data_IF_774841574873
#
_entry.id   IF_774841574873
#
_cell.length_a   1.000
_cell.length_b   1.000
_cell.length_c   1.000
_cell.angle_alpha   90.00
_cell.angle_beta   90.00
_cell.angle_gamma   90.00
#
_symmetry.space_group_name_H-M   'P 1'
#
loop_
_entity.id
_entity.type
_entity.pdbx_description
1 polymer ?
#
# COMPACT_ATOMS: atom_id res chain seq x y z
N UNK A 1 -3.38 19.10 -25.91
CA UNK A 1 -2.41 18.05 -25.86
C UNK A 1 -2.72 16.62 -25.52
N UNK A 2 -2.58 15.52 -26.53
CA UNK A 2 -2.80 14.18 -26.49
C UNK A 2 -2.12 13.20 -25.23
N UNK A 3 -3.47 12.96 -24.22
CA UNK A 3 -3.15 12.35 -23.04
C UNK A 3 -3.36 10.60 -23.58
N UNK A 4 -2.24 9.84 -22.91
CA UNK A 4 -2.74 8.51 -23.54
C UNK A 4 -3.55 7.84 -22.09
N UNK A 5 -4.47 6.86 -22.30
CA UNK A 5 -4.81 6.35 -21.36
C UNK A 5 -4.94 5.08 -21.77
N UNK A 6 -4.23 4.25 -21.63
CA UNK A 6 -4.36 2.74 -22.10
C UNK A 6 -5.09 1.61 -21.02
N UNK A 7 -5.79 1.01 -22.11
CA UNK A 7 -6.67 0.38 -21.42
C UNK A 7 -5.96 -0.75 -21.93
N UNK A 8 -5.61 -1.86 -20.84
CA UNK A 8 -4.84 -3.28 -20.59
C UNK A 8 -6.36 -3.93 -20.36
N UNK A 9 -6.99 -4.57 -21.51
CA UNK A 9 -7.91 -5.80 -21.13
C UNK A 9 -7.27 -6.63 -20.45
N UNK A 10 -7.76 -7.24 -19.43
CA UNK A 10 -7.75 -8.70 -18.58
C UNK A 10 -9.15 -9.12 -19.69
N UNK A 11 -8.96 -10.87 -19.67
CA UNK A 11 -9.58 -11.90 -19.69
C UNK A 11 -11.11 -11.56 -19.29
N UNK A 12 -11.85 -11.28 -19.50
CA UNK A 12 -13.50 -11.26 -19.20
C UNK A 12 -13.95 -10.10 -18.30
N UNK A 13 -12.56 -8.82 -18.66
CA UNK A 13 -13.24 -7.54 -17.46
C UNK A 13 -13.47 -6.38 -18.89
N UNK A 14 -14.57 -5.69 -18.38
CA UNK A 14 -14.58 -4.25 -19.51
C UNK A 14 -13.82 -3.45 -18.91
N UNK A 15 -13.47 -2.89 -20.25
CA UNK A 15 -11.87 -1.69 -20.12
C UNK A 15 -12.65 -0.49 -18.72
N UNK A 16 -11.59 -0.22 -18.03
CA UNK A 16 -12.75 0.75 -16.39
C UNK A 16 -12.42 1.83 -17.29
N UNK A 17 -14.03 2.54 -17.05
CA UNK A 17 -13.66 3.88 -18.00
C UNK A 17 -12.41 5.21 -17.13
N UNK A 18 -11.56 5.18 -16.33
CA UNK A 18 -11.01 5.39 -15.59
C UNK A 18 -9.83 5.11 -15.67
N UNK A 19 -8.49 5.81 -16.39
CA UNK A 19 -7.78 6.04 -16.22
C UNK A 19 -6.58 5.70 -15.13
N UNK A 20 -6.07 4.27 -15.02
CA UNK A 20 -4.97 4.22 -13.58
C UNK A 20 -3.45 5.47 -14.10
N UNK A 21 -3.25 6.02 -15.32
CA UNK A 21 -2.38 6.40 -15.27
C UNK A 21 -2.15 7.02 -16.48
N UNK A 22 -1.93 8.27 -16.47
CA UNK A 22 -1.58 9.14 -17.75
C UNK A 22 -0.47 9.57 -18.13
N UNK A 23 -0.13 9.42 -19.60
CA UNK A 23 1.28 9.52 -19.66
C UNK A 23 1.30 10.57 -20.30
N UNK A 24 2.30 12.06 -20.57
CA UNK A 24 1.84 13.20 -21.21
C UNK A 24 3.55 13.12 -22.11
N UNK A 25 3.22 13.68 -23.34
CA UNK A 25 4.66 13.60 -24.01
C UNK A 25 5.53 14.75 -23.50
N UNK A 26 5.27 15.74 -22.83
CA UNK A 26 6.23 16.75 -22.41
C UNK A 26 7.06 16.11 -20.98
N UNK A 27 6.90 15.25 -20.50
CA UNK A 27 7.28 14.30 -18.94
C UNK A 27 8.61 14.25 -19.99
N UNK A 28 8.69 13.82 -21.57
CA UNK A 28 9.55 12.74 -21.84
C UNK A 28 9.82 13.51 -23.70
N UNK A 29 9.73 14.85 -23.11
CA UNK A 29 10.15 15.96 -24.38
C UNK A 29 10.05 15.79 -25.72
N UNK A 30 8.45 14.64 -26.06
CA UNK A 30 8.43 14.59 -27.35
C UNK A 30 7.01 15.07 -27.42
N UNK A 31 7.03 15.91 -28.58
CA UNK A 31 5.74 16.67 -29.30
C UNK A 31 5.21 15.99 -30.06
N UNK A 32 3.83 15.69 -30.48
CA UNK A 32 2.96 15.07 -31.35
C UNK A 32 3.03 13.53 -30.86
N UNK A 33 3.30 13.08 -29.48
CA UNK A 33 3.04 11.97 -28.78
C UNK A 33 1.32 11.38 -28.76
N UNK A 34 2.11 10.28 -28.45
CA UNK A 34 0.72 9.17 -28.52
C UNK A 34 -0.49 9.31 -30.47
N UNK A 35 0.25 9.33 -31.04
CA UNK A 35 0.29 8.80 -33.00
C UNK A 35 0.27 7.29 -33.11
N UNK A 36 0.95 6.62 -32.06
CA UNK A 36 0.68 5.48 -32.39
C UNK A 36 1.38 4.72 -31.18
N UNK A 37 0.45 3.40 -30.71
CA UNK A 37 0.70 2.78 -29.68
C UNK A 37 1.09 1.12 -30.03
N UNK A 38 2.01 0.83 -29.56
CA UNK A 38 2.24 -0.98 -29.72
C UNK A 38 3.03 -1.38 -28.13
N UNK A 39 2.78 -2.44 -27.92
CA UNK A 39 2.50 -2.88 -26.31
C UNK A 39 2.31 -4.42 -26.52
N UNK A 40 2.59 -5.17 -25.47
CA UNK A 40 2.31 -6.35 -24.93
C UNK A 40 3.87 -7.40 -25.43
N UNK A 41 4.59 -7.07 -25.31
CA UNK A 41 6.19 -7.61 -25.13
C UNK A 41 6.93 -7.15 -24.27
N UNK A 42 7.28 -7.77 -23.14
CA UNK A 42 8.61 -7.95 -22.43
C UNK A 42 9.72 -8.10 -22.42
N UNK A 43 10.55 -6.72 -22.86
CA UNK A 43 11.61 -6.62 -23.48
C UNK A 43 12.97 -6.53 -22.64
N UNK A 44 12.43 -6.76 -21.08
CA UNK A 44 13.39 -7.03 -20.04
C UNK A 44 13.57 -8.32 -19.23
N UNK A 45 12.67 -9.00 -19.26
CA UNK A 45 12.16 -10.07 -19.14
C UNK A 45 11.61 -10.14 -17.46
N UNK A 46 11.17 -9.26 -17.23
CA UNK A 46 10.36 -8.77 -15.74
C UNK A 46 8.99 -9.37 -15.45
N UNK A 47 8.41 -10.49 -16.55
CA UNK A 47 7.12 -10.65 -16.57
C UNK A 47 6.06 -9.79 -16.82
N UNK A 48 6.15 -8.36 -17.05
CA UNK A 48 5.19 -7.01 -17.46
C UNK A 48 5.44 -6.93 -19.14
N UNK A 49 4.50 -6.84 -19.80
CA UNK A 49 4.46 -6.36 -21.00
C UNK A 49 4.58 -4.70 -20.83
N UNK A 50 5.68 -4.37 -21.81
CA UNK A 50 5.76 -3.19 -22.32
C UNK A 50 5.41 -2.40 -23.21
N UNK A 51 5.70 -0.89 -23.06
CA UNK A 51 5.01 -0.27 -24.26
C UNK A 51 5.94 0.87 -24.92
N UNK A 52 5.91 0.97 -26.71
CA UNK A 52 6.39 2.29 -27.26
C UNK A 52 5.18 2.58 -27.49
N UNK A 53 5.43 4.14 -27.70
CA UNK A 53 4.56 5.44 -27.93
C UNK A 53 5.51 5.92 -29.38
N UNK A 54 4.59 5.89 -30.32
CA UNK A 54 5.50 6.80 -31.61
C UNK A 54 4.85 8.28 -31.13
N UNK A 55 5.52 9.03 -32.18
CA UNK A 55 5.05 10.84 -32.69
C UNK A 55 5.66 11.16 -33.89
N UNK A 56 4.53 11.66 -34.10
CA UNK A 56 4.63 12.25 -35.69
C UNK A 56 5.77 13.42 -35.57
N UNK A 57 6.74 13.09 -34.70
CA UNK A 57 7.99 14.33 -34.27
C UNK A 57 9.39 13.33 -34.60
N UNK A 58 9.40 12.48 -35.39
CA UNK A 58 10.47 11.61 -36.02
C UNK A 58 10.97 10.60 -34.56
N UNK A 59 9.94 10.79 -33.66
CA UNK A 59 10.16 9.75 -32.43
C UNK A 59 9.40 9.09 -31.69
N UNK A 60 10.22 7.82 -30.95
CA UNK A 60 9.41 6.78 -30.29
C UNK A 60 9.97 6.66 -28.56
N UNK A 61 9.18 6.06 -27.86
CA UNK A 61 9.80 6.32 -26.58
C UNK A 61 9.27 4.89 -25.97
N UNK A 62 10.24 4.13 -25.21
CA UNK A 62 9.78 2.89 -24.57
C UNK A 62 9.67 3.24 -23.20
N UNK A 63 8.05 2.51 -22.79
CA UNK A 63 7.74 2.67 -21.87
C UNK A 63 8.17 1.43 -21.13
N UNK A 64 9.04 1.21 -19.75
CA UNK A 64 8.85 -0.04 -19.25
C UNK A 64 8.03 -0.59 -17.59
N UNK A 65 7.37 -1.82 -17.76
CA UNK A 65 6.60 -1.92 -17.08
C UNK A 65 7.67 -2.62 -15.28
N UNK A 66 7.04 -2.21 -14.29
CA UNK A 66 7.61 -2.59 -12.99
C UNK A 66 6.38 -3.52 -12.68
N UNK A 67 7.66 -4.48 -11.92
CA UNK A 67 7.00 -5.51 -11.21
C UNK A 67 6.06 -4.92 -9.91
N UNK A 68 4.85 -5.77 -9.57
CA UNK A 68 3.87 -5.74 -8.83
C UNK A 68 3.67 -6.04 -7.39
N UNK A 69 3.59 -5.61 -6.26
CA UNK A 69 4.26 -5.89 -5.04
C UNK A 69 2.43 -6.05 -4.17
N UNK A 70 2.23 -7.19 -4.19
CA UNK A 70 0.76 -7.42 -3.38
C UNK A 70 0.98 -7.84 -1.95
N UNK A 71 0.91 -7.15 -1.27
CA UNK A 71 0.88 -6.99 0.09
C UNK A 71 -0.28 -7.58 0.95
N UNK A 72 0.00 -8.43 1.70
CA UNK A 72 -1.18 -8.75 2.41
C UNK A 72 -0.83 -8.93 4.02
N UNK A 73 -2.20 -8.18 4.97
CA UNK A 73 -1.68 -8.04 6.23
C UNK A 73 -2.56 -8.19 7.39
N UNK A 74 -2.95 -8.72 8.30
CA UNK A 74 -3.02 -9.54 9.33
C UNK A 74 -3.14 -8.85 10.50
N UNK A 75 -3.91 -8.52 11.41
CA UNK A 75 -4.02 -8.06 12.59
C UNK A 75 -4.83 -8.66 13.40
N UNK A 76 -4.21 -9.04 14.80
CA UNK A 76 -4.46 -9.92 15.84
C UNK A 76 -4.73 -9.15 16.57
N UNK A 77 -5.95 -8.67 17.79
CA UNK A 77 -5.98 -8.49 18.97
C UNK A 77 -6.77 -8.73 20.24
N UNK A 78 -6.14 -8.88 20.94
CA UNK A 78 -5.86 -9.56 22.62
C UNK A 78 -5.91 -8.56 23.34
N UNK A 79 -7.11 -9.00 24.62
CA UNK A 79 -7.93 -10.10 25.00
C UNK A 79 -8.86 -9.48 23.75
N UNK A 80 -9.85 -10.89 23.30
CA UNK A 80 -11.10 -10.49 22.50
C UNK A 80 -12.36 -11.40 23.57
N UNK A 81 -13.22 -11.13 24.57
CA UNK A 81 -14.10 -9.38 24.30
C UNK A 81 -12.73 -8.56 25.50
N UNK A 82 -12.46 -7.23 24.94
CA UNK A 82 -12.19 -6.65 26.14
C UNK A 82 -12.89 -6.51 27.19
N UNK A 83 -11.55 -6.76 29.07
CA UNK A 83 -12.57 -6.42 29.93
C UNK A 83 -11.88 -5.35 30.35
N UNK A 84 -13.36 -4.18 30.83
CA UNK A 84 -12.56 -3.05 31.30
C UNK A 84 -12.11 -3.17 32.80
N UNK A 85 -12.80 -4.15 33.47
CA UNK A 85 -12.05 -4.46 34.52
C UNK A 85 -10.82 -4.99 35.12
N UNK A 86 -10.46 -5.39 34.25
CA UNK A 86 -8.90 -6.21 33.99
C UNK A 86 -7.71 -5.24 33.81
N UNK A 87 -7.38 -5.21 35.22
CA UNK A 87 -5.64 -4.25 35.35
C UNK A 87 -4.75 -5.27 34.64
N UNK A 88 -4.29 -5.42 33.37
CA UNK A 88 -3.29 -6.31 32.93
C UNK A 88 -2.25 -5.66 32.12
N UNK A 89 -2.14 -4.32 32.45
CA UNK A 89 -1.23 -3.44 31.74
C UNK A 89 -0.11 -3.63 33.13
N UNK A 90 1.55 -3.90 32.51
CA UNK A 90 2.30 -3.91 33.47
C UNK A 90 3.33 -2.84 34.86
N UNK A 91 2.61 -1.60 34.14
CA UNK A 91 3.77 -0.60 34.57
C UNK A 91 2.67 0.50 35.46
N UNK A 92 1.22 0.16 34.71
CA UNK A 92 0.28 1.05 35.06
C UNK A 92 -0.81 0.61 35.41
N UNK A 93 -2.00 1.48 36.27
CA UNK A 93 -3.09 0.79 36.13
C UNK A 93 -4.12 1.60 34.90
N UNK A 94 -4.59 0.39 34.00
CA UNK A 94 -5.55 0.22 32.88
C UNK A 94 -5.50 -0.92 32.58
N UNK A 95 -6.83 -1.05 31.89
CA UNK A 95 -7.01 -2.14 31.07
C UNK A 95 -5.70 -1.85 29.42
N UNK A 96 -4.68 -3.25 29.55
CA UNK A 96 -4.10 -3.10 28.11
C UNK A 96 -4.27 -4.08 27.10
N UNK A 97 -4.06 -3.63 25.72
CA UNK A 97 -4.52 -4.71 24.87
C UNK A 97 -3.08 -4.86 23.65
N UNK A 98 -2.73 -5.82 23.49
CA UNK A 98 -2.08 -6.43 22.58
C UNK A 98 -2.66 -6.53 21.17
N UNK A 99 -1.87 -5.50 20.40
CA UNK A 99 -2.07 -5.98 18.71
C UNK A 99 -1.13 -6.33 18.27
N UNK A 100 -0.76 -7.40 17.58
CA UNK A 100 -0.12 -8.25 16.40
C UNK A 100 -0.50 -7.99 15.23
N UNK A 101 0.61 -7.01 14.23
CA UNK A 101 0.12 -6.92 12.94
C UNK A 101 0.76 -7.72 12.04
N UNK A 102 1.11 -8.13 11.19
CA UNK A 102 1.48 -8.76 10.46
C UNK A 102 1.27 -9.04 9.16
N UNK A 103 2.54 -8.75 8.16
CA UNK A 103 2.92 -8.53 6.67
C UNK A 103 3.44 -9.28 5.81
N UNK A 104 2.67 -9.80 4.58
CA UNK A 104 3.38 -10.16 3.79
C UNK A 104 3.05 -10.09 2.28
N UNK A 105 4.35 -10.12 1.60
CA UNK A 105 3.72 -10.02 -0.04
C UNK A 105 3.66 -10.85 -0.84
N UNK A 106 3.38 -10.94 -1.87
CA UNK A 106 3.87 -11.76 -3.18
C UNK A 106 3.99 -10.52 -4.20
N UNK A 107 4.64 -11.70 -5.19
CA UNK A 107 4.70 -10.62 -6.99
C UNK A 107 5.10 -11.56 -7.63
N UNK A 108 5.22 -11.73 -8.80
CA UNK A 108 5.41 -12.43 -10.17
C UNK A 108 6.37 -11.81 -10.79
N UNK A 109 7.54 -12.70 -11.24
CA UNK A 109 7.39 -14.15 -10.71
C UNK A 109 7.91 -14.45 -9.35
N UNK A 110 7.62 -15.38 -9.24
CA UNK A 110 8.14 -16.39 -7.70
C UNK A 110 9.10 -16.03 -7.25
N UNK A 111 10.23 -15.89 -8.33
CA UNK A 111 11.87 -15.61 -8.32
C UNK A 111 12.05 -14.26 -7.91
N UNK A 112 11.25 -13.31 -8.09
CA UNK A 112 11.27 -11.90 -7.72
C UNK A 112 11.35 -11.02 -6.31
N UNK A 113 12.46 -11.53 -5.33
CA UNK A 113 12.90 -11.04 -4.09
C UNK A 113 13.17 -9.94 -3.92
N UNK A 114 12.79 -8.52 -4.28
CA UNK A 114 13.54 -7.60 -3.66
C UNK A 114 13.09 -7.83 -2.05
N UNK A 115 14.11 -6.43 -1.14
CA UNK A 115 13.90 -6.65 -0.02
C UNK A 115 13.14 -4.91 0.42
N UNK A 116 12.14 -5.25 0.71
CA UNK A 116 11.16 -4.36 1.00
C UNK A 116 10.68 -3.72 2.34
N UNK A 117 11.51 -2.24 2.59
CA UNK A 117 10.94 -1.50 3.48
C UNK A 117 9.40 -1.44 3.64
N UNK A 118 8.34 -1.57 4.54
CA UNK A 118 7.09 -0.93 4.17
C UNK A 118 6.90 -0.28 6.02
N UNK A 119 6.84 1.42 5.14
CA UNK A 119 6.09 2.02 6.43
C UNK A 119 4.46 1.44 6.63
N UNK A 120 4.09 1.42 7.39
CA UNK A 120 2.50 1.23 8.57
C UNK A 120 2.18 2.15 9.03
N UNK A 121 0.91 2.32 9.46
CA UNK A 121 0.18 3.05 10.37
C UNK A 121 -1.06 2.15 11.01
N UNK A 122 -0.70 2.22 11.90
CA UNK A 122 -2.08 0.93 13.12
C UNK A 122 -2.64 2.68 13.91
N UNK A 123 -4.06 2.61 13.02
CA UNK A 123 -4.79 3.21 13.85
C UNK A 123 -6.16 2.64 14.50
N UNK A 124 -6.79 3.14 15.49
CA UNK A 124 -7.43 2.66 16.41
C UNK A 124 -8.41 3.66 16.72
N UNK A 125 -9.51 2.66 17.13
CA UNK A 125 -11.15 3.70 17.33
C UNK A 125 -11.58 4.88 16.52
N UNK A 126 -10.90 4.80 15.06
CA UNK A 126 -11.17 5.46 14.14
C UNK A 126 -12.69 5.37 13.07
N UNK A 127 -13.46 5.51 14.46
CA UNK A 127 -14.71 5.77 13.71
C UNK A 127 -15.11 6.81 13.11
N UNK A 128 -15.20 7.44 12.16
CA UNK A 128 -15.96 9.37 11.85
C UNK A 128 -17.26 8.32 11.40
N UNK A 129 -18.13 8.96 12.36
CA UNK A 129 -19.75 8.59 12.32
C UNK A 129 -20.11 10.13 10.83
N UNK A 130 -20.71 10.41 10.04
CA UNK A 130 -20.76 10.85 9.06
C UNK A 130 -21.39 11.94 9.62
N UNK A 131 -20.90 13.08 9.57
CA UNK A 131 -20.92 14.77 10.65
C UNK A 131 -21.39 14.88 12.06
N UNK A 132 -20.60 13.81 12.58
CA UNK A 132 -20.73 14.10 14.20
C UNK A 132 -19.38 14.74 14.56
N UNK A 133 -19.31 15.44 15.48
CA UNK A 133 -17.91 15.58 15.99
C UNK A 133 -16.69 14.60 16.44
N UNK A 134 -15.42 14.84 16.02
CA UNK A 134 -14.56 13.84 16.26
C UNK A 134 -14.57 13.32 17.70
N UNK A 135 -15.23 12.47 18.08
CA UNK A 135 -15.17 11.93 19.73
C UNK A 135 -13.78 11.41 19.92
N UNK A 136 -13.20 11.98 21.36
CA UNK A 136 -11.56 11.77 21.66
C UNK A 136 -11.50 10.25 21.43
N UNK A 137 -10.68 9.54 20.76
CA UNK A 137 -10.48 8.10 21.00
C UNK A 137 -10.31 7.53 22.63
N UNK A 138 -10.88 6.34 22.84
CA UNK A 138 -11.02 5.53 23.67
C UNK A 138 -9.39 4.52 24.16
N UNK A 139 -8.14 5.02 23.08
CA UNK A 139 -7.08 4.34 23.58
C UNK A 139 -5.99 4.94 22.98
N UNK A 140 -5.22 4.80 23.63
CA UNK A 140 -3.97 5.61 23.27
C UNK A 140 -2.46 4.29 23.21
N UNK A 141 -1.59 4.71 22.27
CA UNK A 141 -0.29 3.74 22.29
C UNK A 141 0.32 3.86 23.06
N UNK A 142 1.37 2.75 23.91
CA UNK A 142 1.83 2.96 24.69
C UNK A 142 3.39 3.68 24.55
N UNK A 143 4.20 2.80 23.17
CA UNK A 143 4.96 3.36 22.78
C UNK A 143 5.19 4.10 21.06
N UNK A 144 4.10 4.57 20.96
CA UNK A 144 3.90 5.42 19.83
C UNK A 144 5.23 6.96 19.74
N UNK A 145 5.59 7.49 18.62
CA UNK A 145 6.99 8.28 18.71
C UNK A 145 5.33 9.37 18.94
N UNK A 146 6.56 10.88 19.27
CA UNK A 146 5.68 11.95 19.71
C UNK A 146 5.40 13.18 19.09
N UNK A 147 5.22 12.35 17.71
CA UNK A 147 4.47 12.94 16.20
C UNK A 147 3.50 12.06 15.97
N UNK A 148 3.30 10.89 16.30
CA UNK A 148 2.00 10.34 16.31
C UNK A 148 1.08 10.60 17.32
N UNK A 149 -0.67 11.05 16.67
CA UNK A 149 -2.00 11.14 17.64
C UNK A 149 -1.44 9.72 18.46
N UNK A 150 -2.30 10.13 19.65
CA UNK A 150 -2.60 8.96 20.71
C UNK A 150 -2.97 7.85 20.11
N UNK A 151 -4.11 7.54 19.32
CA UNK A 151 -4.64 6.26 19.01
C UNK A 151 -4.03 5.84 17.90
N UNK A 152 -2.61 6.50 17.46
CA UNK A 152 -1.96 5.99 16.21
C UNK A 152 -0.55 5.41 16.67
N UNK A 153 0.19 4.58 15.96
CA UNK A 153 1.13 3.93 15.97
C UNK A 153 1.72 3.84 14.53
N UNK A 154 2.44 4.61 14.05
CA UNK A 154 3.54 4.15 13.05
C UNK A 154 5.21 3.79 13.01
N UNK A 155 4.95 3.33 12.40
CA UNK A 155 6.31 2.09 12.13
C UNK A 155 6.78 1.55 10.71
N UNK A 156 8.22 0.78 10.79
CA UNK A 156 8.49 -0.02 9.58
C UNK A 156 8.86 -0.99 10.15
N UNK A 157 8.09 -2.30 8.86
CA UNK A 157 9.07 -3.95 8.93
C UNK A 157 9.53 -3.80 7.59
N UNK A 158 10.55 -4.55 7.74
CA UNK A 158 11.15 -5.58 6.55
C UNK A 158 10.48 -6.79 5.98
N UNK A 159 10.31 -6.79 5.10
CA UNK A 159 10.42 -8.08 3.96
C UNK A 159 11.35 -8.20 3.09
N UNK A 160 11.98 -9.31 3.39
CA UNK A 160 12.93 -10.00 2.60
C UNK A 160 12.23 -11.20 1.68
N UNK A 161 11.60 -11.31 1.62
CA UNK A 161 11.42 -12.60 0.61
C UNK A 161 10.19 -12.50 0.53
N UNK A 162 8.59 -12.85 -0.51
CA UNK A 162 7.72 -13.53 -0.45
C UNK A 162 7.52 -14.59 -0.22
N UNK A 163 5.95 -14.46 0.43
CA UNK A 163 5.64 -15.13 1.46
C UNK A 163 5.60 -15.51 2.82
N UNK A 164 7.03 -14.73 3.25
CA UNK A 164 7.90 -15.01 4.46
C UNK A 164 6.41 -13.49 5.25
N UNK A 165 5.83 -13.94 6.23
CA UNK A 165 5.54 -12.81 7.14
C UNK A 165 6.50 -12.34 8.14
N UNK A 166 6.47 -10.78 8.48
CA UNK A 166 7.08 -9.82 9.16
C UNK A 166 5.93 -9.58 10.34
N UNK A 167 6.27 -9.83 11.45
CA UNK A 167 5.48 -9.19 12.70
C UNK A 167 5.67 -8.23 13.44
N UNK A 168 5.04 -7.11 13.83
CA UNK A 168 5.21 -6.54 15.25
C UNK A 168 3.90 -6.34 16.24
N UNK A 169 4.72 -6.65 17.47
CA UNK A 169 3.90 -6.35 18.49
C UNK A 169 3.65 -4.50 19.32
N UNK A 170 2.19 -4.67 19.66
CA UNK A 170 2.87 -3.24 20.05
C UNK A 170 0.70 -3.20 21.06
N UNK A 171 0.94 -2.28 21.82
CA UNK A 171 0.61 -2.56 22.77
C UNK A 171 -0.54 -0.88 22.74
N UNK A 172 -1.83 -0.94 23.17
CA UNK A 172 -2.88 -0.33 23.61
C UNK A 172 -3.41 0.30 24.51
N UNK A 173 -3.82 1.17 25.39
CA UNK A 173 -4.11 1.45 26.64
C UNK A 173 -5.39 1.75 26.44
N UNK A 174 -6.60 1.42 27.55
CA UNK A 174 -8.00 1.90 27.29
C UNK A 174 -7.85 3.01 28.33
N UNK A 175 -7.83 4.46 27.74
CA UNK A 175 -8.25 5.70 28.82
C UNK A 175 -9.42 5.44 29.55
#
# INVERSE_FOLDING_TARGET
>A
MRKICPCFPRPAEPCISLCSQIIEGETVGVTKFGYSIAGGLDVDDNFYPDMVVGSLSDSAVLFRACPVINVTKQVYIKPQPIDLELNNCRREPGTCIDVRACFLYRSKPGSYNPRIVLGFVLDADSVEVDGQRKRPPRVSFQRRKPSDPENQYSGEVVLRRQTESSCINVTMKLQ
#
